data_IF_174722634466
#
_entry.id   IF_174722634466
#
_cell.length_a   1.000
_cell.length_b   1.000
_cell.length_c   1.000
_cell.angle_alpha   90.00
_cell.angle_beta   90.00
_cell.angle_gamma   90.00
#
_symmetry.space_group_name_H-M   'P 1'
#
loop_
_entity.id
_entity.type
_entity.pdbx_description
1 polymer ?
#
# COMPACT_ATOMS: atom_id res chain seq x y z
N UNK A 1 -24.80 -2.69 28.68
CA UNK A 1 -24.00 -1.62 27.70
C UNK A 1 -22.85 -1.40 27.59
N UNK A 2 -21.78 -2.04 26.84
CA UNK A 2 -20.73 -1.56 26.38
C UNK A 2 -20.58 -0.13 26.22
N UNK A 3 -19.30 0.77 26.86
CA UNK A 3 -19.45 1.88 26.73
C UNK A 3 -18.46 2.79 25.96
N UNK A 4 -18.64 3.70 25.30
CA UNK A 4 -18.08 3.90 24.32
C UNK A 4 -16.88 4.38 25.03
N UNK A 5 -15.45 3.78 24.43
CA UNK A 5 -14.20 4.07 24.31
C UNK A 5 -13.11 3.39 23.60
N UNK A 6 -13.62 2.80 22.64
CA UNK A 6 -12.32 1.37 22.27
C UNK A 6 -12.57 1.57 20.17
N UNK A 7 -12.67 2.94 20.28
CA UNK A 7 -12.94 3.39 18.59
C UNK A 7 -11.40 4.36 18.97
N UNK A 8 -10.47 3.63 18.00
CA UNK A 8 -9.48 4.73 16.74
C UNK A 8 -10.51 5.07 15.64
N UNK A 9 -10.65 6.36 16.44
CA UNK A 9 -11.90 6.96 14.87
C UNK A 9 -10.60 7.44 13.81
N UNK A 10 -10.03 6.93 12.89
CA UNK A 10 -10.26 7.63 11.94
C UNK A 10 -10.62 8.60 10.97
N UNK A 11 -11.23 9.60 12.00
CA UNK A 11 -12.22 10.26 11.37
C UNK A 11 -11.32 11.84 11.49
N UNK A 12 -10.79 12.18 10.92
CA UNK A 12 -9.97 13.73 10.69
C UNK A 12 -10.47 13.43 9.22
N UNK A 13 -11.44 14.45 8.80
CA UNK A 13 -11.90 15.01 7.14
C UNK A 13 -10.65 15.42 6.84
N UNK A 14 -9.81 14.43 5.89
CA UNK A 14 -9.07 15.49 4.95
C UNK A 14 -9.23 15.10 3.24
N UNK A 15 -9.84 16.04 2.94
CA UNK A 15 -10.10 17.03 1.82
C UNK A 15 -9.08 15.97 0.68
N UNK A 16 -9.32 15.24 -0.13
CA UNK A 16 -8.44 15.00 -0.97
C UNK A 16 -7.49 16.12 -1.43
N UNK A 17 -6.16 16.07 -1.78
CA UNK A 17 -5.06 16.59 -1.90
C UNK A 17 -5.30 17.02 -3.58
N UNK A 18 -5.15 18.21 -3.82
CA UNK A 18 -5.77 18.57 -5.00
C UNK A 18 -5.04 17.45 -6.43
N UNK A 19 -6.20 17.01 -6.39
CA UNK A 19 -6.12 15.36 -7.63
C UNK A 19 -5.99 16.69 -8.80
N UNK A 20 -4.57 16.42 -9.49
CA UNK A 20 -4.35 16.83 -10.86
C UNK A 20 -4.22 16.10 -12.06
N UNK A 21 -5.29 16.78 -13.19
CA UNK A 21 -4.91 15.80 -14.75
C UNK A 21 -4.01 16.72 -15.16
N UNK A 22 -2.89 15.73 -15.59
CA UNK A 22 -1.63 16.03 -16.13
C UNK A 22 -1.99 16.33 -17.61
N UNK A 23 -1.29 16.65 -18.71
CA UNK A 23 -0.99 16.76 -20.07
C UNK A 23 -1.47 15.18 -20.77
N UNK A 24 -0.51 14.15 -19.77
CA UNK A 24 -0.49 12.94 -20.77
C UNK A 24 -2.05 12.22 -20.32
N UNK A 25 -3.25 12.60 -19.80
CA UNK A 25 -4.10 12.65 -19.81
C UNK A 25 -4.37 11.64 -18.25
N UNK A 26 -3.22 11.25 -17.50
CA UNK A 26 -3.39 10.69 -15.86
C UNK A 26 -3.90 11.09 -15.71
N UNK A 27 -4.70 11.14 -14.33
CA UNK A 27 -4.87 11.58 -13.07
C UNK A 27 -3.53 11.37 -11.75
N UNK A 28 -3.62 12.61 -10.92
CA UNK A 28 -2.05 12.19 -10.01
C UNK A 28 -2.41 12.95 -8.42
N UNK A 29 -1.96 12.54 -7.46
CA UNK A 29 -2.21 13.09 -5.97
C UNK A 29 -1.00 13.65 -5.94
N UNK A 30 -1.04 14.47 -5.63
CA UNK A 30 0.46 15.63 -4.66
C UNK A 30 1.21 15.46 -6.14
N UNK A 31 2.78 16.39 -5.91
CA UNK A 31 3.86 16.83 -6.89
C UNK A 31 4.54 15.13 -7.34
N UNK A 32 4.67 14.62 -6.42
CA UNK A 32 5.38 13.20 -6.95
C UNK A 32 4.65 12.05 -7.78
N UNK A 33 5.24 11.64 -8.99
CA UNK A 33 4.93 10.26 -9.66
C UNK A 33 5.44 9.57 -8.62
N UNK A 34 4.62 8.32 -8.41
CA UNK A 34 4.87 6.70 -7.87
C UNK A 34 3.75 6.32 -8.24
N UNK A 35 3.99 4.71 -8.39
CA UNK A 35 3.25 3.66 -8.72
C UNK A 35 1.70 3.46 -8.03
N UNK A 36 1.53 4.04 -6.80
CA UNK A 36 0.61 4.11 -6.26
C UNK A 36 -0.73 5.74 -6.22
N UNK A 37 0.39 6.89 -6.84
CA UNK A 37 -0.19 8.22 -6.85
C UNK A 37 -0.51 8.57 -8.05
N UNK A 38 -0.27 7.39 -9.14
CA UNK A 38 -0.71 8.24 -10.54
C UNK A 38 -2.08 6.98 -10.96
N UNK A 39 -3.16 7.50 -11.56
CA UNK A 39 -4.47 6.34 -12.37
C UNK A 39 -4.90 7.21 -13.48
N UNK A 40 -5.39 6.32 -14.25
CA UNK A 40 -6.33 6.65 -15.33
C UNK A 40 -7.73 7.37 -14.64
N UNK A 41 -7.89 8.36 -15.60
CA UNK A 41 -9.18 8.80 -15.00
C UNK A 41 -10.44 8.22 -14.69
N UNK A 42 -10.83 8.28 -13.50
CA UNK A 42 -12.06 7.37 -13.12
C UNK A 42 -13.36 7.06 -14.28
N UNK A 43 -13.85 8.49 -14.75
CA UNK A 43 -14.71 8.51 -15.79
C UNK A 43 -14.19 8.72 -17.02
N UNK A 44 -13.30 8.92 -17.40
CA UNK A 44 -12.52 8.77 -18.58
C UNK A 44 -12.16 7.73 -19.62
N UNK A 45 -11.68 8.71 -20.74
CA UNK A 45 -10.59 7.45 -21.88
C UNK A 45 -9.59 7.22 -20.90
N UNK A 46 -8.85 6.13 -21.44
CA UNK A 46 -7.39 5.58 -20.93
C UNK A 46 -6.92 6.41 -21.98
N UNK A 47 -5.83 7.31 -21.09
CA UNK A 47 -5.00 7.73 -21.33
C UNK A 47 -4.56 7.52 -22.97
N UNK A 48 -3.93 8.12 -24.35
CA UNK A 48 -3.41 7.44 -25.37
C UNK A 48 -2.28 7.12 -25.35
N UNK A 49 -1.07 8.14 -24.32
CA UNK A 49 0.20 7.11 -24.34
C UNK A 49 -0.01 5.74 -23.24
N UNK A 50 -0.88 5.27 -22.47
CA UNK A 50 -0.56 4.59 -21.92
C UNK A 50 -1.00 2.97 -23.16
N UNK A 51 -2.21 3.60 -24.04
CA UNK A 51 -2.49 2.75 -24.88
C UNK A 51 -1.77 2.09 -25.66
N UNK A 52 -0.38 3.27 -25.98
CA UNK A 52 0.75 2.61 -26.88
C UNK A 52 2.00 1.74 -25.40
N UNK A 53 1.55 2.03 -24.55
CA UNK A 53 2.87 1.26 -23.33
C UNK A 53 2.16 0.32 -23.29
N UNK A 54 0.86 0.17 -23.30
CA UNK A 54 0.56 -1.65 -22.98
C UNK A 54 0.65 -2.00 -24.93
N UNK A 55 0.47 -1.75 -26.06
CA UNK A 55 0.83 -2.53 -27.07
C UNK A 55 2.30 -2.55 -26.74
N UNK A 56 3.36 -2.01 -26.53
CA UNK A 56 4.44 -1.94 -26.48
C UNK A 56 4.84 -3.31 -25.35
N UNK A 57 4.60 -3.48 -24.77
CA UNK A 57 4.42 -4.13 -23.25
C UNK A 57 3.80 -5.35 -23.69
N UNK A 58 2.61 -5.75 -24.36
CA UNK A 58 2.17 -6.61 -25.21
C UNK A 58 2.85 -7.29 -26.30
N UNK A 59 3.68 -7.23 -26.67
CA UNK A 59 4.93 -7.51 -27.51
C UNK A 59 5.88 -8.66 -27.11
N UNK A 60 6.30 -7.90 -26.03
CA UNK A 60 7.12 -8.95 -24.68
C UNK A 60 6.60 -10.09 -24.37
N UNK A 61 7.65 -10.62 -24.49
CA UNK A 61 7.36 -12.43 -23.80
C UNK A 61 6.76 -12.36 -22.53
N UNK A 62 5.83 -13.10 -22.55
CA UNK A 62 4.60 -13.45 -21.04
C UNK A 62 5.48 -13.41 -19.92
N UNK A 63 6.58 -14.21 -19.99
CA UNK A 63 7.27 -14.11 -18.55
C UNK A 63 7.86 -13.20 -18.07
N UNK A 64 8.60 -12.55 -19.55
CA UNK A 64 9.69 -11.31 -18.83
C UNK A 64 8.14 -9.67 -18.64
N UNK A 65 7.24 -9.58 -19.33
CA UNK A 65 5.92 -8.86 -18.40
C UNK A 65 5.76 -9.18 -17.56
N UNK A 66 5.70 -10.40 -17.24
CA UNK A 66 5.13 -11.11 -15.32
C UNK A 66 6.13 -10.49 -14.30
N UNK A 67 7.38 -10.69 -14.78
CA UNK A 67 8.46 -10.46 -13.97
C UNK A 67 8.33 -9.12 -13.34
N UNK A 68 8.20 -8.24 -14.35
CA UNK A 68 8.36 -7.13 -14.31
C UNK A 68 7.00 -6.40 -13.08
N UNK A 69 5.78 -7.16 -13.40
CA UNK A 69 4.33 -6.77 -13.15
C UNK A 69 4.64 -7.47 -11.49
N UNK A 70 6.02 -7.62 -11.11
CA UNK A 70 6.20 -8.34 -9.62
C UNK A 70 7.14 -7.41 -8.28
N UNK A 71 7.34 -5.89 -8.98
CA UNK A 71 8.13 -5.20 -8.63
C UNK A 71 7.81 -3.49 -9.07
N UNK A 72 7.95 -2.39 -8.11
CA UNK A 72 8.27 -1.47 -8.72
C UNK A 72 9.77 -0.76 -8.73
N UNK A 73 9.24 -0.05 -10.03
CA UNK A 73 10.35 1.05 -10.46
C UNK A 73 9.90 2.85 -9.95
N UNK A 74 10.92 3.13 -10.49
CA UNK A 74 10.33 4.62 -10.59
C UNK A 74 9.43 4.76 -11.90
N UNK A 75 8.52 5.49 -11.82
CA UNK A 75 7.48 5.90 -12.62
C UNK A 75 8.17 7.22 -13.61
N UNK A 76 8.17 6.68 -14.93
CA UNK A 76 8.33 7.43 -15.78
C UNK A 76 6.99 8.13 -16.69
N UNK A 77 6.30 9.36 -17.51
CA UNK A 77 5.32 9.10 -18.05
C UNK A 77 5.96 9.80 -19.46
N UNK A 78 7.11 9.63 -19.51
CA UNK A 78 7.59 9.74 -21.15
C UNK A 78 7.68 8.28 -21.83
N UNK A 79 6.89 8.03 -22.50
CA UNK A 79 6.91 6.55 -23.73
C UNK A 79 8.54 6.52 -23.90
N UNK A 80 9.22 7.30 -24.29
CA UNK A 80 10.50 7.33 -25.08
C UNK A 80 11.28 6.85 -23.85
N UNK A 81 11.26 7.22 -22.99
CA UNK A 81 12.27 6.91 -21.62
C UNK A 81 11.87 5.63 -21.24
N UNK A 82 10.56 5.35 -21.63
CA UNK A 82 10.44 4.01 -20.94
C UNK A 82 10.99 2.99 -21.39
N UNK A 83 10.26 3.02 -22.61
CA UNK A 83 10.84 2.22 -24.34
C UNK A 83 12.47 2.04 -24.28
N UNK A 84 13.08 2.85 -23.88
CA UNK A 84 14.56 2.47 -23.77
C UNK A 84 15.19 2.01 -22.29
N UNK A 85 14.52 1.91 -21.55
CA UNK A 85 15.02 1.42 -20.30
C UNK A 85 13.80 1.12 -19.23
N UNK A 86 13.34 -0.10 -19.97
CA UNK A 86 12.00 -0.48 -19.04
C UNK A 86 12.11 -1.51 -17.97
N UNK A 87 13.92 -1.60 -17.51
CA UNK A 87 14.15 -2.55 -16.28
C UNK A 87 14.56 -1.02 -14.99
N UNK A 88 14.54 -0.04 -15.53
CA UNK A 88 14.64 1.01 -14.85
C UNK A 88 13.65 2.06 -14.49
N UNK A 89 12.67 2.06 -14.88
CA UNK A 89 11.39 2.52 -15.27
C UNK A 89 10.36 1.41 -15.54
N UNK A 90 9.31 2.30 -14.54
CA UNK A 90 7.92 1.55 -14.36
C UNK A 90 7.04 2.61 -15.44
N UNK A 91 5.75 2.50 -16.09
CA UNK A 91 4.73 3.28 -16.78
C UNK A 91 3.67 2.49 -16.11
N UNK A 92 2.88 3.78 -15.62
CA UNK A 92 1.34 3.72 -14.43
C UNK A 92 0.22 2.76 -15.16
N UNK A 93 0.69 1.16 -14.47
CA UNK A 93 -0.94 0.17 -14.70
C UNK A 93 -0.03 -0.23 -16.04
N UNK A 94 1.08 -0.34 -16.47
CA UNK A 94 1.16 -1.34 -17.54
C UNK A 94 2.38 -2.42 -16.75
N UNK A 95 3.26 -1.70 -16.61
CA UNK A 95 4.34 -2.68 -15.55
C UNK A 95 4.58 -2.66 -14.30
N UNK A 96 3.58 -1.89 -13.94
CA UNK A 96 3.72 -1.93 -12.08
C UNK A 96 3.28 -3.28 -11.61
N UNK A 97 3.25 -3.66 -10.44
CA UNK A 97 2.35 -4.21 -9.52
C UNK A 97 0.88 -4.04 -9.75
N UNK A 98 0.10 -5.42 -10.47
CA UNK A 98 -1.08 -5.07 -11.11
C UNK A 98 -2.10 -5.30 -9.14
N UNK A 99 -3.47 -4.66 -9.24
CA UNK A 99 -4.02 -4.66 -7.99
C UNK A 99 -4.41 -6.23 -7.34
N UNK A 100 -4.77 -7.18 -8.70
CA UNK A 100 -4.69 -8.61 -8.27
C UNK A 100 -3.49 -9.31 -7.32
N UNK A 101 -2.06 -9.09 -7.52
CA UNK A 101 -1.08 -10.01 -7.10
C UNK A 101 -0.73 -8.70 -5.56
N UNK A 102 -0.93 -7.45 -5.49
CA UNK A 102 -1.33 -6.24 -4.56
C UNK A 102 -2.29 -7.28 -3.27
N UNK A 103 -3.81 -7.40 -3.86
CA UNK A 103 -4.50 -8.52 -2.43
C UNK A 103 -4.04 -10.02 -2.75
N UNK A 104 -2.98 -10.47 -3.47
CA UNK A 104 -2.66 -11.45 -2.89
C UNK A 104 -1.97 -11.41 -1.66
N UNK A 105 -0.91 -10.82 -2.18
CA UNK A 105 0.04 -10.30 -1.08
C UNK A 105 -0.03 -9.65 0.42
N UNK A 106 -1.39 -9.23 0.27
CA UNK A 106 -1.98 -8.44 1.49
C UNK A 106 -2.86 -9.54 2.31
N UNK A 107 -3.36 -10.34 1.21
CA UNK A 107 -4.31 -11.68 1.13
C UNK A 107 -3.30 -13.00 2.67
N UNK A 108 -2.02 -12.87 2.14
CA UNK A 108 -0.71 -13.91 2.45
C UNK A 108 -0.78 -13.02 3.85
N UNK A 109 -0.80 -11.87 4.02
CA UNK A 109 -0.13 -11.04 5.22
C UNK A 109 -1.37 -11.60 6.25
N UNK A 110 -2.84 -11.53 5.76
CA UNK A 110 -3.66 -11.27 6.38
C UNK A 110 -3.57 -12.40 7.24
N UNK A 111 -3.36 -13.60 6.54
CA UNK A 111 -3.90 -15.11 7.04
C UNK A 111 -2.39 -15.34 8.49
N UNK A 112 -1.18 -14.97 7.44
CA UNK A 112 -0.07 -15.17 8.54
C UNK A 112 -0.46 -14.39 10.34
N UNK A 113 -0.82 -12.67 9.50
CA UNK A 113 -1.04 -11.85 11.10
C UNK A 113 -2.70 -12.84 12.03
N UNK A 114 -3.37 -13.45 11.06
CA UNK A 114 -4.26 -14.17 11.88
C UNK A 114 -4.02 -15.24 12.65
N UNK A 115 -3.02 -15.66 12.26
CA UNK A 115 -2.14 -17.20 12.43
C UNK A 115 -1.34 -16.65 14.09
N UNK A 116 -0.66 -15.68 13.66
CA UNK A 116 0.66 -15.29 14.55
C UNK A 116 0.06 -14.66 15.40
N UNK A 117 -0.72 -13.54 15.69
CA UNK A 117 -1.08 -12.42 16.45
C UNK A 117 -2.99 -12.77 16.61
N UNK A 118 -3.40 -13.23 16.49
CA UNK A 118 -4.82 -13.39 16.24
C UNK A 118 -5.65 -12.45 16.40
N UNK A 119 -5.14 -11.37 14.87
CA UNK A 119 -6.17 -10.18 14.28
C UNK A 119 -7.38 -11.36 13.80
N UNK A 120 -8.57 -9.80 14.01
CA UNK A 120 -9.50 -10.47 13.55
C UNK A 120 -9.47 -10.61 12.21
N UNK A 121 -11.00 -11.35 11.72
CA UNK A 121 -11.44 -11.96 10.60
C UNK A 121 -11.48 -10.98 9.83
N UNK A 122 -10.96 -10.97 8.19
CA UNK A 122 -11.33 -9.92 7.22
C UNK A 122 -12.59 -9.99 6.21
N UNK A 123 -13.34 -9.11 6.31
CA UNK A 123 -14.49 -8.83 5.89
C UNK A 123 -14.15 -7.73 4.80
N UNK A 124 -14.55 -7.69 3.52
CA UNK A 124 -13.85 -7.35 1.83
C UNK A 124 -15.60 -6.65 1.27
N UNK A 125 -15.67 -5.78 0.55
CA UNK A 125 -16.49 -5.92 0.10
C UNK A 125 -17.51 -4.57 1.22
N UNK A 126 -16.88 -4.01 1.91
CA UNK A 126 -17.56 -3.39 2.52
C UNK A 126 -18.46 -1.69 2.16
N UNK A 127 -19.39 -1.48 2.16
CA UNK A 127 -19.73 0.17 2.08
C UNK A 127 -20.01 0.08 3.13
N UNK A 128 -19.23 1.78 3.07
CA UNK A 128 -18.88 2.33 4.55
C UNK A 128 -20.09 3.86 4.09
N UNK A 129 -20.50 3.86 5.21
CA UNK A 129 -20.93 5.72 5.22
C UNK A 129 -20.43 6.48 4.47
N UNK A 130 -19.03 6.98 5.49
CA UNK A 130 -18.35 7.93 4.96
C UNK A 130 -17.58 7.19 3.58
N UNK A 131 -17.50 7.73 2.37
CA UNK A 131 -16.95 7.47 1.41
C UNK A 131 -15.35 7.99 1.30
N UNK A 132 -14.66 8.40 2.16
CA UNK A 132 -13.51 8.62 2.36
C UNK A 132 -12.73 7.24 3.30
N UNK A 133 -13.75 6.61 4.02
CA UNK A 133 -13.29 5.63 4.66
C UNK A 133 -12.77 4.39 3.36
N UNK A 134 -11.85 3.87 3.47
CA UNK A 134 -11.15 2.69 2.58
C UNK A 134 -11.32 0.99 3.63
N UNK A 135 -10.84 1.76 4.76
CA UNK A 135 -10.60 0.82 5.57
C UNK A 135 -10.57 0.26 7.12
N UNK A 136 -10.84 -0.51 8.09
CA UNK A 136 -11.03 -0.07 9.26
C UNK A 136 -10.33 -1.35 10.08
N UNK A 137 -9.93 -1.12 11.06
CA UNK A 137 -9.10 -2.11 12.18
C UNK A 137 -10.47 -1.50 13.33
N UNK A 138 -10.45 -3.09 13.93
CA UNK A 138 -11.49 -3.22 15.11
C UNK A 138 -10.18 -3.38 16.63
N UNK A 139 -10.18 -2.50 17.35
CA UNK A 139 -8.70 -3.03 18.47
C UNK A 139 -9.42 -4.43 19.33
N UNK A 140 -8.00 -4.95 19.59
CA UNK A 140 -8.49 -6.07 20.67
C UNK A 140 -8.82 -7.51 19.90
N UNK A 141 -8.49 -7.64 18.59
CA UNK A 141 -8.73 -8.88 18.18
C UNK A 141 -10.55 -8.53 17.23
N UNK A 142 -10.84 -7.33 16.82
CA UNK A 142 -12.10 -7.24 16.20
C UNK A 142 -11.60 -7.39 14.27
N UNK A 143 -12.64 -7.10 13.81
CA UNK A 143 -12.67 -7.61 12.64
C UNK A 143 -11.80 -6.32 11.54
N UNK A 144 -11.08 -7.08 10.38
CA UNK A 144 -10.54 -5.85 9.82
C UNK A 144 -12.06 -5.38 8.31
N UNK A 145 -12.03 -4.48 8.09
CA UNK A 145 -13.26 -4.14 7.04
C UNK A 145 -12.24 -3.31 6.11
N UNK A 146 -12.62 -4.08 4.53
CA UNK A 146 -12.39 -3.19 3.92
C UNK A 146 -13.13 -2.81 2.45
N UNK A 147 -13.14 -1.97 1.90
CA UNK A 147 -13.98 -1.70 0.86
C UNK A 147 -13.83 -2.21 -0.39
N UNK A 148 -14.37 -2.39 -1.30
CA UNK A 148 -14.52 -2.42 -2.88
C UNK A 148 -13.89 -1.16 -3.95
N UNK A 149 -13.60 -0.32 -3.77
CA UNK A 149 -13.77 0.94 -4.30
C UNK A 149 -12.36 0.50 -5.41
N UNK A 150 -12.39 0.09 -6.75
CA UNK A 150 -11.81 0.19 -7.90
C UNK A 150 -11.84 1.17 -8.63
N UNK A 151 -12.13 2.40 -8.11
CA UNK A 151 -11.24 3.53 -9.17
C UNK A 151 -11.05 4.47 -7.98
N UNK A 152 -10.48 4.35 -6.71
CA UNK A 152 -9.37 4.47 -5.99
C UNK A 152 -7.33 4.54 -6.70
N UNK A 153 -7.41 5.71 -6.34
CA UNK A 153 -5.87 5.33 -6.94
C UNK A 153 -4.81 4.88 -6.02
N UNK A 154 -4.11 3.92 -6.56
CA UNK A 154 -3.76 2.26 -6.29
C UNK A 154 -3.25 2.22 -5.10
N UNK A 155 -2.48 3.30 -4.45
CA UNK A 155 -1.97 3.53 -2.83
C UNK A 155 -3.66 3.36 -1.55
N UNK A 156 -4.34 3.59 -2.31
CA UNK A 156 -6.13 3.65 -1.59
C UNK A 156 -7.07 2.46 -2.17
N UNK A 157 -6.80 1.65 -3.05
CA UNK A 157 -7.08 0.08 -3.46
C UNK A 157 -7.13 -0.96 -2.35
N UNK A 158 -7.57 -1.46 -2.66
CA UNK A 158 -7.92 -2.84 -1.18
C UNK A 158 -6.60 -3.81 -1.06
N UNK A 159 -6.01 -3.38 -1.81
CA UNK A 159 -4.22 -4.87 -1.58
C UNK A 159 -3.85 -3.81 -0.63
N UNK A 160 -3.27 -2.40 -1.01
CA UNK A 160 -2.47 -1.25 -0.14
C UNK A 160 -3.66 -1.32 1.28
N UNK A 161 -4.83 -1.18 0.98
CA UNK A 161 -5.85 -1.10 2.60
C UNK A 161 -5.83 -1.66 3.63
N UNK A 162 -6.00 -3.12 2.42
CA UNK A 162 -5.98 -4.66 3.61
C UNK A 162 -4.61 -4.65 4.55
N UNK A 163 -3.19 -4.03 3.77
CA UNK A 163 -2.09 -4.91 4.20
C UNK A 163 -1.62 -3.36 5.27
N UNK A 164 -2.50 -2.47 5.32
CA UNK A 164 -2.15 -1.36 6.06
C UNK A 164 -2.97 -1.47 7.13
N UNK A 165 -4.50 -1.99 7.32
CA UNK A 165 -4.92 -2.65 8.14
C UNK A 165 -4.64 -3.72 9.02
N UNK A 166 -4.15 -4.60 8.75
CA UNK A 166 -3.02 -5.85 9.64
C UNK A 166 -2.11 -5.58 9.94
N UNK A 167 -1.27 -4.35 9.52
CA UNK A 167 -0.35 -3.53 10.01
C UNK A 167 -0.78 -2.95 11.32
N UNK A 168 -2.11 -2.02 11.04
CA UNK A 168 -2.69 -1.60 12.70
C UNK A 168 -2.86 -2.82 13.88
N UNK A 169 -3.57 -3.94 13.21
CA UNK A 169 -3.72 -5.42 14.13
C UNK A 169 -2.44 -6.30 14.53
N UNK A 170 -1.33 -5.99 13.84
CA UNK A 170 -0.14 -6.72 14.41
C UNK A 170 0.62 -5.68 15.67
N UNK A 171 0.73 -3.89 15.16
CA UNK A 171 0.97 -3.33 16.22
C UNK A 171 -0.10 -3.19 17.69
N UNK A 172 -1.23 -3.61 17.71
CA UNK A 172 -2.23 -3.26 18.51
C UNK A 172 -1.73 -5.00 19.40
N UNK A 173 -1.65 -5.82 18.71
CA UNK A 173 -1.45 -7.08 19.58
C UNK A 173 0.05 -7.13 20.20
N UNK A 174 0.72 -6.52 19.78
CA UNK A 174 1.98 -6.05 20.60
C UNK A 174 2.28 -5.31 21.65
N UNK A 175 1.45 -4.37 21.43
CA UNK A 175 0.61 -3.29 22.69
C UNK A 175 -0.49 -4.04 24.04
N UNK A 176 -0.98 -4.81 23.91
CA UNK A 176 -1.55 -5.86 24.67
C UNK A 176 -0.63 -6.84 25.27
N UNK A 177 0.41 -7.40 24.65
CA UNK A 177 0.85 -8.47 24.93
C UNK A 177 1.68 -8.07 25.66
N UNK A 178 2.83 -7.17 25.61
CA UNK A 178 3.88 -6.50 26.37
C UNK A 178 3.66 -5.39 27.32
N UNK A 179 2.57 -4.96 27.28
CA UNK A 179 1.93 -3.94 28.64
C UNK A 179 2.85 -2.69 28.80
N UNK A 180 3.24 -2.55 27.60
CA UNK A 180 4.03 -1.10 26.68
C UNK A 180 3.08 -1.01 26.07
N UNK A 181 2.32 0.33 26.13
CA UNK A 181 1.14 0.81 25.43
C UNK A 181 1.83 1.71 24.45
N UNK A 182 2.37 1.24 22.71
CA UNK A 182 2.40 2.22 21.95
C UNK A 182 2.16 3.68 22.00
N UNK A 183 1.32 3.87 23.21
CA UNK A 183 0.80 5.30 23.05
C UNK A 183 2.46 6.34 23.02
N UNK A 184 3.03 5.77 22.21
CA UNK A 184 3.90 6.69 21.61
C UNK A 184 4.99 6.16 20.30
N UNK A 185 4.22 4.74 19.85
CA UNK A 185 4.72 4.41 17.93
C UNK A 185 6.33 3.64 18.40
N UNK A 186 6.09 3.05 19.30
CA UNK A 186 7.78 2.33 19.75
C UNK A 186 8.49 1.53 18.49
N UNK A 187 7.74 0.92 17.53
CA UNK A 187 8.18 0.26 16.36
C UNK A 187 9.59 1.20 16.11
N UNK A 188 9.36 2.27 15.80
CA UNK A 188 10.51 3.08 15.65
C UNK A 188 11.87 3.70 16.73
N UNK A 189 12.92 3.62 16.59
CA UNK A 189 13.91 3.88 17.86
C UNK A 189 14.47 4.88 17.84
N UNK A 190 14.37 5.57 16.24
CA UNK A 190 14.86 6.99 15.75
C UNK A 190 14.28 7.74 14.86
N UNK A 191 14.76 8.99 14.92
CA UNK A 191 14.51 10.15 13.35
C UNK A 191 14.70 9.81 12.11
N UNK A 192 15.57 8.44 12.02
CA UNK A 192 16.03 8.08 10.49
C UNK A 192 14.71 7.59 10.07
N UNK A 193 14.61 6.52 11.21
CA UNK A 193 13.37 5.81 10.72
C UNK A 193 12.04 6.15 10.87
N UNK A 194 11.73 7.26 11.67
CA UNK A 194 10.46 7.95 11.07
C UNK A 194 10.59 9.09 10.08
N UNK A 195 11.64 9.02 9.76
CA UNK A 195 11.84 9.91 7.94
C UNK A 195 11.84 8.78 7.20
N UNK A 196 12.31 7.89 6.97
CA UNK A 196 12.23 6.58 6.00
C UNK A 196 10.70 6.03 6.30
N UNK A 197 10.08 6.14 7.19
CA UNK A 197 8.74 5.69 7.78
C UNK A 197 7.97 7.17 6.95
N UNK A 198 8.24 7.96 6.77
CA UNK A 198 7.16 8.89 6.18
C UNK A 198 7.44 8.78 4.43
N UNK A 199 8.49 8.96 4.00
CA UNK A 199 9.10 8.80 2.82
C UNK A 199 8.27 7.35 2.44
N UNK A 200 7.70 6.23 3.04
CA UNK A 200 7.20 5.01 2.20
C UNK A 200 5.52 5.27 2.08
N UNK A 201 5.29 6.22 3.51
CA UNK A 201 3.76 6.31 3.62
C UNK A 201 3.29 7.56 2.33
N UNK A 202 4.23 8.64 2.06
CA UNK A 202 3.84 9.36 1.04
C UNK A 202 4.35 8.87 -0.22
N UNK A 203 5.00 7.86 -0.28
CA UNK A 203 5.01 6.78 -1.76
C UNK A 203 3.96 6.62 -1.91
N UNK A 204 2.71 5.66 -1.06
CA UNK A 204 1.86 4.68 -0.76
C UNK A 204 0.75 6.01 -1.25
N UNK A 205 0.48 6.57 -0.59
CA UNK A 205 -0.80 8.14 -0.16
C UNK A 205 -0.15 9.52 -0.55
N UNK A 206 0.59 9.57 -1.40
CA UNK A 206 0.93 11.09 -1.46
C UNK A 206 1.45 12.01 -0.45
N UNK A 207 2.03 13.10 -0.70
CA UNK A 207 2.54 13.73 0.62
C UNK A 207 1.37 14.45 1.30
N UNK A 208 2.28 14.10 3.15
CA UNK A 208 1.50 14.77 4.11
C UNK A 208 1.48 16.20 4.33
N UNK A 209 0.28 16.42 3.84
CA UNK A 209 -0.36 18.19 3.66
C UNK A 209 -0.20 18.88 5.30
N UNK A 210 0.49 19.69 5.90
CA UNK A 210 -0.06 20.63 6.90
C UNK A 210 -1.31 21.44 6.43
N UNK A 211 -2.77 21.13 7.21
CA UNK A 211 -3.59 21.70 7.47
C UNK A 211 -3.35 23.54 7.60
N UNK A 212 -3.72 24.22 6.95
CA UNK A 212 -4.28 25.85 7.38
C UNK A 212 -5.02 26.02 8.11
N UNK A 213 -6.11 24.90 9.25
CA UNK A 213 -6.75 25.23 10.22
C UNK A 213 -5.99 24.77 11.34
N UNK A 214 -5.59 25.59 12.16
CA UNK A 214 -4.63 25.80 13.74
C UNK A 214 -5.29 24.51 14.63
N UNK A 215 -4.53 23.41 14.52
CA UNK A 215 -4.12 22.55 15.14
C UNK A 215 -5.16 21.17 14.82
N UNK A 216 -5.03 21.13 13.47
CA UNK A 216 -5.52 20.19 12.22
C UNK A 216 -3.77 19.64 11.75
N UNK A 217 -3.75 18.04 12.17
CA UNK A 217 -2.55 17.39 12.02
C UNK A 217 -3.27 16.77 10.86
N UNK A 218 -2.58 16.24 9.70
CA UNK A 218 -2.73 14.82 8.98
C UNK A 218 -2.44 13.83 9.83
N UNK A 219 -3.62 12.98 9.83
CA UNK A 219 -3.42 12.22 10.62
C UNK A 219 -2.56 11.26 10.17
N UNK A 220 -2.45 10.60 8.86
CA UNK A 220 -0.84 10.17 9.02
C UNK A 220 0.59 10.46 9.52
N UNK A 221 0.51 11.53 10.11
CA UNK A 221 1.49 11.83 10.99
C UNK A 221 1.54 10.89 12.15
N UNK A 222 0.82 10.70 12.76
CA UNK A 222 0.74 9.46 13.90
C UNK A 222 1.75 8.59 13.46
N UNK A 223 2.69 8.20 14.78
CA UNK A 223 3.39 6.80 14.47
C UNK A 223 2.54 5.84 14.22
N UNK A 224 1.69 5.58 15.06
CA UNK A 224 0.82 4.07 14.00
C UNK A 224 0.10 3.75 12.89
N UNK A 225 -0.06 5.27 12.05
CA UNK A 225 -0.49 5.04 10.75
C UNK A 225 1.20 4.79 9.77
N UNK A 226 2.03 5.72 10.64
CA UNK A 226 3.08 5.17 9.57
C UNK A 226 4.21 4.07 9.90
N UNK A 227 3.44 3.11 10.96
CA UNK A 227 3.84 1.83 10.85
C UNK A 227 3.20 1.08 10.02
N UNK A 228 1.55 1.03 10.04
CA UNK A 228 0.81 0.84 9.16
C UNK A 228 0.79 1.08 8.13
N UNK A 229 1.75 2.43 7.45
CA UNK A 229 1.78 2.25 6.02
C UNK A 229 3.32 1.67 5.59
N UNK A 230 4.58 1.33 6.41
CA UNK A 230 5.26 1.10 6.44
C UNK A 230 5.27 -0.02 6.18
N UNK A 231 3.84 -1.31 7.30
CA UNK A 231 3.86 -2.69 6.76
C UNK A 231 3.42 -2.85 5.80
N UNK A 232 2.31 -1.70 5.27
CA UNK A 232 1.82 -1.93 4.06
C UNK A 232 3.07 -2.09 3.02
N UNK A 233 3.60 -1.06 2.75
CA UNK A 233 5.02 -0.79 1.81
C UNK A 233 5.56 -2.47 1.73
N UNK A 234 5.96 -2.86 2.73
CA UNK A 234 7.03 -4.10 3.12
C UNK A 234 6.03 -5.38 2.76
N UNK A 235 4.47 -5.47 2.66
CA UNK A 235 3.84 -6.58 2.34
C UNK A 235 3.52 -5.89 0.81
N UNK A 236 3.30 -5.25 -0.02
CA UNK A 236 3.33 -4.64 -1.37
C UNK A 236 4.32 -4.55 -2.07
N UNK A 237 5.15 -3.90 -1.88
CA UNK A 237 6.72 -3.95 -2.56
C UNK A 237 7.36 -4.21 -1.56
N UNK A 238 8.08 -5.10 -0.86
CA UNK A 238 9.15 -5.99 -0.07
C UNK A 238 10.78 -5.01 -0.57
N UNK A 239 11.13 -5.53 -1.94
CA UNK A 239 12.09 -5.07 -2.49
C UNK A 239 12.46 -3.85 -2.25
N UNK A 240 11.06 -2.89 -2.94
CA UNK A 240 11.44 -1.41 -2.84
C UNK A 240 11.65 -0.82 -1.69
N UNK A 241 10.88 -1.21 -0.81
CA UNK A 241 11.20 -0.77 0.59
C UNK A 241 12.03 -1.06 1.32
N UNK A 242 13.12 -2.45 1.06
CA UNK A 242 14.47 -2.23 1.74
C UNK A 242 15.55 -1.44 1.28
N UNK A 243 14.88 -1.28 -0.41
CA UNK A 243 16.41 -0.18 -0.73
C UNK A 243 15.57 1.34 -0.85
N UNK A 244 14.52 1.89 -0.14
CA UNK A 244 14.19 2.96 -0.30
C UNK A 244 13.97 3.61 1.40
N UNK A 245 14.18 2.67 2.03
CA UNK A 245 14.16 2.70 3.54
C UNK A 245 14.52 1.49 4.79
N UNK A 246 15.74 1.43 4.41
CA UNK A 246 16.81 0.22 4.72
C UNK A 246 16.55 0.21 6.15
N UNK A 247 16.87 0.98 7.33
CA UNK A 247 16.93 1.31 8.86
C UNK A 247 15.39 0.93 9.00
N UNK A 248 14.46 1.25 8.85
CA UNK A 248 12.62 1.11 9.41
C UNK A 248 12.42 -0.21 8.82
N UNK A 249 12.69 -0.86 7.66
CA UNK A 249 12.30 -2.47 6.91
C UNK A 249 13.37 -3.21 7.93
N UNK A 250 14.74 -2.74 7.96
CA UNK A 250 15.42 -4.14 8.76
C UNK A 250 14.83 -4.02 10.31
N UNK A 251 14.63 -2.79 11.06
CA UNK A 251 13.53 -2.54 12.44
C UNK A 251 12.79 -3.60 12.53
N UNK A 252 11.59 -3.66 11.46
CA UNK A 252 10.17 -4.06 11.22
C UNK A 252 10.63 -5.62 11.03
N UNK A 253 11.66 -6.25 10.09
CA UNK A 253 12.36 -7.48 9.97
C UNK A 253 12.90 -8.22 11.36
N UNK A 254 13.26 -6.89 12.13
CA UNK A 254 13.89 -7.54 13.30
C UNK A 254 12.79 -7.67 14.19
N UNK A 255 11.71 -7.33 14.33
CA UNK A 255 10.52 -7.10 15.50
C UNK A 255 9.64 -7.95 15.30
N UNK A 256 9.54 -8.36 14.20
CA UNK A 256 8.31 -9.11 13.71
C UNK A 256 8.92 -10.40 12.27
N UNK A 257 9.97 -10.71 13.19
CA UNK A 257 10.49 -11.96 12.03
C UNK A 257 10.17 -13.07 11.65
N UNK A 258 9.97 -13.64 12.70
CA UNK A 258 8.52 -14.58 12.58
C UNK A 258 7.46 -14.49 11.19
N UNK A 259 6.88 -13.34 11.43
CA UNK A 259 6.15 -13.16 10.62
C UNK A 259 6.46 -12.57 9.31
N UNK A 260 7.81 -12.28 9.02
CA UNK A 260 8.44 -11.68 7.55
C UNK A 260 8.97 -13.04 7.21
N UNK A 261 9.49 -13.89 8.15
CA UNK A 261 10.16 -15.48 7.38
C UNK A 261 8.63 -16.24 6.99
N UNK A 262 8.01 -16.17 7.24
CA UNK A 262 6.49 -17.05 6.92
C UNK A 262 6.19 -16.53 5.29
N UNK A 263 5.87 -14.39 5.60
CA UNK A 263 5.59 -14.13 4.68
C UNK A 263 6.84 -14.10 3.06
N UNK A 264 7.70 -13.84 3.40
CA UNK A 264 8.87 -14.26 2.61
C UNK A 264 8.26 -15.68 1.61
N UNK A 265 8.55 -16.63 2.31
CA UNK A 265 7.88 -17.82 1.52
C UNK A 265 7.03 -17.99 0.98
N UNK A 266 5.70 -17.44 1.51
CA UNK A 266 4.65 -16.93 0.66
C UNK A 266 4.05 -16.03 -0.29
N UNK A 267 5.09 -15.36 -0.43
CA UNK A 267 5.35 -14.60 -1.81
C UNK A 267 6.08 -15.07 -2.70
N UNK A 268 7.08 -15.69 -2.40
CA UNK A 268 7.82 -16.54 -3.23
C UNK A 268 6.90 -17.63 -4.04
N UNK A 269 6.26 -18.06 -3.21
CA UNK A 269 5.00 -19.28 -4.09
C UNK A 269 4.17 -18.12 -5.17
N UNK A 270 3.94 -17.24 -4.39
CA UNK A 270 2.94 -16.20 -5.19
C UNK A 270 3.25 -15.95 -6.46
N UNK A 271 4.82 -15.76 -6.23
CA UNK A 271 5.40 -14.54 -7.32
C UNK A 271 5.70 -15.96 -8.03
N UNK A 272 6.20 -17.25 -8.13
CA UNK A 272 5.85 -18.46 -9.25
C UNK A 272 4.34 -18.63 -9.63
N UNK A 273 3.93 -19.19 -9.00
CA UNK A 273 2.39 -18.84 -9.53
C UNK A 273 2.03 -17.60 -10.69
N UNK A 274 2.17 -16.81 -10.01
CA UNK A 274 1.93 -15.17 -10.74
C UNK A 274 2.53 -15.03 -12.36
N UNK A 275 4.23 -15.60 -13.06
CA UNK A 275 5.16 -15.89 -13.68
C UNK A 275 4.59 -17.16 -14.73
N UNK A 276 4.01 -18.25 -13.93
CA UNK A 276 3.80 -19.38 -14.62
C UNK A 276 2.35 -19.48 -15.10
N UNK A 277 1.49 -18.46 -14.72
CA UNK A 277 0.24 -18.33 -15.29
C UNK A 277 -0.17 -18.60 -16.97
N UNK A 278 -1.58 -19.48 -17.50
CA UNK A 278 -0.97 -19.29 -19.31
C UNK A 278 -2.01 -18.01 -19.46
N UNK A 279 -2.08 -17.51 -21.14
CA UNK A 279 -2.63 -16.20 -21.27
C UNK A 279 -3.71 -16.47 -20.78
N UNK A 280 -4.41 -17.38 -21.16
CA UNK A 280 -5.98 -17.92 -21.03
C UNK A 280 -7.02 -17.61 -20.37
N UNK A 281 -6.43 -17.36 -18.78
CA UNK A 281 -7.14 -16.77 -17.97
C UNK A 281 -7.38 -14.96 -17.70
N UNK A 282 -7.57 -14.57 -18.60
CA UNK A 282 -7.88 -13.09 -17.78
C UNK A 282 -9.52 -12.33 -18.93
#
# INVERSE_FOLDING_TARGET
>A
MPSRSDQLYSTDRFEPKPIETLDSGFERVGARNTPFTIRDPPTGPVPEIKRQALELHNERPCESRRRDELRHEQITLDIDTWREDMSTFDFPGVDTIPEVVRLQRAGAAAEIAQELFGIGTVNRGIQFEDPAVRGRYFRGGGPIEVSDSNSDFPGWQKGVTLAHEVGHGIDDHIDVKTGYASSRGEVFEDEEQLTEATALSERLRGPMVQSDIPGATDYRRHPTEKAADTFAAMIIEPERSRELAPGVTARFEAFFGEFFGRYDDRVQELNESWVERDNDTV
#
